data_IF_281745262760
#
_entry.id   IF_281745262760
#
_cell.length_a   1.000
_cell.length_b   1.000
_cell.length_c   1.000
_cell.angle_alpha   90.00
_cell.angle_beta   90.00
_cell.angle_gamma   90.00
#
_symmetry.space_group_name_H-M   'P 1'
#
loop_
_entity.id
_entity.type
_entity.pdbx_description
1 polymer ?
#
# COMPACT_ATOMS: atom_id res chain seq x y z
N UNK A 1 10.73 -1.54 3.09
CA UNK A 1 11.06 -1.69 4.33
C UNK A 1 9.72 -1.50 5.04
N UNK A 2 9.44 -2.17 6.45
CA UNK A 2 8.11 -2.57 7.21
C UNK A 2 8.45 -1.68 8.24
N UNK A 3 7.35 -0.45 7.68
CA UNK A 3 7.23 0.86 8.84
C UNK A 3 6.20 1.04 9.53
N UNK A 4 6.40 0.67 10.67
CA UNK A 4 5.41 0.69 12.17
C UNK A 4 4.75 1.98 12.09
N UNK A 5 5.09 2.77 11.68
CA UNK A 5 4.58 4.29 11.88
C UNK A 5 3.11 4.80 11.00
N UNK A 6 3.27 3.60 9.58
CA UNK A 6 2.17 3.82 9.36
C UNK A 6 1.45 2.60 8.65
N UNK A 7 0.56 2.75 8.54
CA UNK A 7 -1.09 1.58 7.81
C UNK A 7 -0.25 1.71 6.52
N UNK A 8 0.92 0.78 5.82
CA UNK A 8 1.55 0.93 4.59
C UNK A 8 1.50 -0.66 3.85
N UNK A 9 0.83 -0.64 3.07
CA UNK A 9 0.61 -2.09 2.06
C UNK A 9 0.80 -1.45 0.09
N UNK A 10 1.88 -2.49 -0.07
CA UNK A 10 2.30 -2.38 -1.99
C UNK A 10 1.77 -3.29 -2.39
N UNK A 11 1.18 -2.90 -3.66
CA UNK A 11 1.04 -3.97 -4.67
C UNK A 11 1.93 -3.88 -5.30
N UNK A 12 2.92 -4.97 -6.02
CA UNK A 12 3.39 -5.61 -7.03
C UNK A 12 3.24 -5.94 -8.01
N UNK A 13 3.10 -5.56 -9.09
CA UNK A 13 2.44 -6.74 -10.42
C UNK A 13 3.12 -7.38 -10.55
N UNK A 14 2.96 -8.93 -10.75
CA UNK A 14 3.97 -9.73 -11.05
C UNK A 14 4.03 -10.04 -12.78
N UNK A 15 4.64 -8.96 -13.54
CA UNK A 15 5.07 -8.95 -14.67
C UNK A 15 6.75 -8.65 -14.63
N UNK A 16 7.79 -9.27 -15.59
CA UNK A 16 8.80 -8.87 -15.31
C UNK A 16 9.38 -7.51 -15.86
N UNK A 17 10.41 -6.87 -15.36
CA UNK A 17 10.77 -5.90 -16.32
C UNK A 17 9.77 -4.25 -16.96
N UNK A 18 8.84 -4.58 -15.73
CA UNK A 18 8.03 -3.23 -15.31
C UNK A 18 8.58 -2.25 -14.80
N UNK A 19 9.11 -0.93 -14.60
CA UNK A 19 9.08 0.42 -13.72
C UNK A 19 7.86 1.15 -13.92
N UNK A 20 6.86 1.26 -14.63
CA UNK A 20 6.49 2.28 -14.61
C UNK A 20 4.26 1.45 -14.99
N UNK A 21 3.91 2.17 -14.72
CA UNK A 21 2.54 1.90 -14.71
C UNK A 21 1.74 1.61 -16.36
N UNK A 22 2.62 2.70 -17.55
CA UNK A 22 1.88 2.73 -18.99
C UNK A 22 2.92 1.54 -19.69
N UNK A 23 3.90 0.56 -18.81
CA UNK A 23 4.94 -0.81 -19.63
C UNK A 23 3.69 -1.17 -19.21
N UNK A 24 3.10 -1.72 -18.70
CA UNK A 24 1.79 -3.00 -18.39
C UNK A 24 0.93 -2.83 -19.87
N UNK A 25 0.67 -3.92 -20.68
CA UNK A 25 -0.69 -3.30 -21.29
C UNK A 25 -1.77 -3.43 -20.68
N UNK A 26 -3.01 -2.75 -21.37
CA UNK A 26 -4.21 -2.26 -21.04
C UNK A 26 -4.79 -2.96 -20.31
N UNK A 27 -5.14 -4.75 -20.57
CA UNK A 27 -5.81 -5.35 -19.48
C UNK A 27 -5.11 -5.24 -17.83
N UNK A 28 -3.76 -5.40 -17.89
CA UNK A 28 -3.18 -5.57 -16.73
C UNK A 28 -2.82 -4.37 -15.83
N UNK A 29 -3.07 -3.09 -16.80
CA UNK A 29 -3.57 -1.68 -16.34
C UNK A 29 -4.85 -1.70 -15.39
N UNK A 30 -5.37 -1.96 -16.55
CA UNK A 30 -6.89 -2.22 -15.46
C UNK A 30 -7.35 -2.94 -14.84
N UNK A 31 -6.67 -4.15 -14.65
CA UNK A 31 -6.19 -5.17 -13.55
C UNK A 31 -5.48 -4.23 -12.36
N UNK A 32 -4.50 -3.61 -12.47
CA UNK A 32 -3.97 -2.82 -11.25
C UNK A 32 -4.65 -2.03 -10.34
N UNK A 33 -5.58 -1.25 -11.72
CA UNK A 33 -6.74 -0.40 -10.91
C UNK A 33 -7.97 -0.40 -10.42
N UNK A 34 -8.28 -1.80 -10.71
CA UNK A 34 -9.30 -2.41 -9.78
C UNK A 34 -8.61 -3.32 -8.41
N UNK A 35 -7.55 -3.81 -8.23
CA UNK A 35 -6.41 -4.24 -7.25
C UNK A 35 -6.42 -3.41 -6.35
N UNK A 36 -6.01 -2.24 -6.44
CA UNK A 36 -5.32 -0.93 -6.31
C UNK A 36 -6.62 -0.04 -5.48
N UNK A 37 -8.13 -0.06 -5.98
CA UNK A 37 -9.32 0.27 -5.66
C UNK A 37 -9.98 -0.82 -4.63
N UNK A 38 -10.05 -2.22 -5.11
CA UNK A 38 -10.57 -2.76 -3.95
C UNK A 38 -9.95 -2.65 -2.60
N UNK A 39 -8.44 -2.70 -2.86
CA UNK A 39 -7.51 -2.87 -1.77
C UNK A 39 -7.64 -1.37 -0.91
N UNK A 40 -7.57 -0.14 -1.94
CA UNK A 40 -7.94 1.04 -0.76
C UNK A 40 -9.41 0.93 -0.16
N UNK A 41 -10.36 0.60 -0.75
CA UNK A 41 -11.67 0.66 0.00
C UNK A 41 -11.78 -0.40 0.92
N UNK A 42 -10.96 -1.59 1.09
CA UNK A 42 -10.69 -2.90 2.26
C UNK A 42 -10.31 -1.84 3.45
N UNK A 43 -8.88 -1.38 3.16
CA UNK A 43 -8.42 -1.35 3.84
C UNK A 43 -8.98 0.46 4.82
N UNK A 44 -9.29 1.07 4.18
CA UNK A 44 -10.21 2.54 4.76
C UNK A 44 -11.77 1.95 5.49
N UNK A 45 -12.25 0.94 5.10
CA UNK A 45 -13.67 0.29 5.83
C UNK A 45 -12.53 -0.29 7.19
N UNK A 46 -11.50 -0.91 6.84
CA UNK A 46 -10.99 -2.19 8.33
C UNK A 46 -10.14 -1.23 9.00
N UNK A 47 -9.57 -0.36 8.57
CA UNK A 47 -9.00 0.47 9.32
C UNK A 47 -9.13 2.27 10.08
N UNK A 48 -10.94 2.73 9.72
CA UNK A 48 -11.24 3.70 10.15
C UNK A 48 -10.42 5.09 9.77
N UNK A 49 -9.37 4.72 8.49
CA UNK A 49 -8.73 5.62 8.27
C UNK A 49 -9.23 7.21 7.99
N UNK A 50 -9.00 8.19 8.12
CA UNK A 50 -8.83 9.61 7.43
C UNK A 50 -8.82 10.11 5.96
N UNK A 51 -7.83 9.24 5.44
CA UNK A 51 -7.60 9.55 4.61
C UNK A 51 -6.59 8.26 3.58
N UNK A 52 -6.65 7.99 2.17
CA UNK A 52 -5.89 6.88 1.58
C UNK A 52 -4.91 8.19 0.67
N UNK A 53 -3.72 7.76 0.56
CA UNK A 53 -2.65 7.98 0.03
C UNK A 53 -2.02 6.77 -1.04
N UNK A 54 -2.46 7.27 -2.63
CA UNK A 54 -1.69 6.24 -3.43
C UNK A 54 -0.84 6.81 -4.38
N UNK A 55 0.61 6.04 -4.53
CA UNK A 55 1.16 6.83 -5.42
C UNK A 55 2.38 5.43 -6.03
N UNK A 56 2.18 5.37 -7.35
CA UNK A 56 4.01 4.74 -7.39
C UNK A 56 4.82 5.72 -7.61
N UNK A 57 6.13 5.39 -6.70
CA UNK A 57 7.05 6.32 -7.10
C UNK A 57 8.02 5.26 -7.60
N UNK A 58 9.23 4.81 -6.93
CA UNK A 58 10.26 4.02 -7.87
C UNK A 58 11.67 4.79 -7.95
N UNK A 59 11.93 6.08 -7.62
CA UNK A 59 13.35 6.62 -8.10
C UNK A 59 14.61 5.98 -7.59
N UNK A 60 14.36 5.20 -6.34
CA UNK A 60 15.62 4.02 -5.77
C UNK A 60 15.14 2.36 -6.95
N UNK A 61 13.76 2.31 -6.40
CA UNK A 61 13.59 0.51 -6.98
C UNK A 61 12.90 0.28 -8.19
N UNK A 62 13.36 -0.15 -9.02
CA UNK A 62 13.17 -0.09 -10.58
C UNK A 62 12.02 -1.02 -10.67
N UNK A 63 11.72 -1.78 -10.21
CA UNK A 63 10.38 -2.62 -10.16
C UNK A 63 9.37 -1.66 -9.84
N UNK A 64 8.53 -1.70 -10.42
CA UNK A 64 6.64 -1.10 -10.27
C UNK A 64 6.16 -1.82 -9.01
N UNK A 65 5.66 -0.69 -8.37
CA UNK A 65 5.01 -1.13 -7.20
C UNK A 65 4.30 0.11 -6.72
N UNK A 66 3.04 -0.20 -6.43
CA UNK A 66 1.76 0.69 -5.94
C UNK A 66 1.79 0.77 -4.51
N UNK A 67 2.32 2.15 -3.59
CA UNK A 67 1.89 2.14 -2.17
C UNK A 67 0.61 2.49 -1.75
N UNK A 68 -0.03 1.93 -0.74
CA UNK A 68 -1.15 2.25 -0.35
C UNK A 68 -0.78 2.41 0.88
N UNK A 69 -1.65 3.98 1.57
CA UNK A 69 -0.92 3.98 2.64
C UNK A 69 -2.06 4.70 3.44
N UNK A 70 -3.17 4.07 4.79
CA UNK A 70 -3.91 4.63 5.26
C UNK A 70 -3.23 5.79 6.00
N UNK A 71 -4.14 6.70 5.98
CA UNK A 71 -3.32 7.95 7.01
C UNK A 71 -4.76 8.68 8.45
N UNK A 72 -3.84 9.08 9.67
CA UNK A 72 -4.64 9.62 10.28
C UNK A 72 -4.64 10.97 10.67
N UNK A 73 -4.86 11.54 11.13
CA UNK A 73 -4.62 13.19 11.58
C UNK A 73 -3.81 13.61 12.45
N UNK A 74 -3.44 12.12 13.36
CA UNK A 74 -2.28 12.74 14.42
C UNK A 74 -1.54 11.60 14.16
N UNK A 75 -1.39 11.06 12.96
CA UNK A 75 0.20 9.97 11.84
C UNK A 75 1.45 10.77 12.01
N UNK A 76 2.40 10.65 12.56
CA UNK A 76 3.79 11.23 12.38
C UNK A 76 4.15 12.44 10.95
N UNK A 77 2.93 12.30 9.80
CA UNK A 77 3.94 12.57 8.94
C UNK A 77 2.86 13.58 8.37
N UNK A 78 0.92 13.56 9.04
CA UNK A 78 0.12 14.25 9.01
C UNK A 78 0.12 15.74 8.94
N UNK A 79 -0.49 16.91 7.69
CA UNK A 79 -0.77 16.64 6.59
C UNK A 79 0.52 16.53 5.49
N UNK A 80 1.29 16.45 5.22
CA UNK A 80 1.95 15.85 4.50
C UNK A 80 2.48 14.62 3.84
N UNK A 81 3.17 14.53 2.90
CA UNK A 81 3.66 12.95 2.43
C UNK A 81 4.44 12.09 3.94
N UNK A 82 4.39 10.86 3.74
CA UNK A 82 5.08 9.87 4.70
C UNK A 82 6.62 10.30 4.14
N UNK A 83 6.92 9.89 2.89
CA UNK A 83 7.86 9.49 2.65
C UNK A 83 9.61 10.25 2.78
N UNK A 84 10.52 9.75 3.74
CA UNK A 84 11.45 10.26 4.34
C UNK A 84 10.78 10.99 5.21
N UNK A 85 9.59 11.20 6.18
CA UNK A 85 8.99 12.42 6.73
C UNK A 85 9.91 12.29 8.45
N UNK A 86 9.86 11.28 8.55
CA UNK A 86 10.59 10.26 10.28
C UNK A 86 11.24 8.91 9.85
N UNK A 87 11.92 8.41 10.61
CA UNK A 87 12.65 7.57 10.62
C UNK A 87 11.77 6.34 10.48
N UNK A 88 12.12 4.88 9.78
CA UNK A 88 11.29 3.69 10.09
C UNK A 88 11.03 3.25 11.60
N UNK A 89 10.31 3.12 11.85
CA UNK A 89 9.93 2.22 12.73
C UNK A 89 9.51 0.78 12.91
N UNK A 90 10.12 0.02 13.31
CA UNK A 90 10.20 -1.58 13.35
C UNK A 90 9.08 -1.85 13.94
N UNK A 91 8.15 -3.08 13.52
CA UNK A 91 7.18 -3.63 14.19
C UNK A 91 7.89 -4.63 14.99
N UNK A 92 7.23 -4.78 16.37
CA UNK A 92 7.08 -6.16 16.93
C UNK A 92 6.29 -7.28 16.80
N UNK A 93 6.80 -8.51 17.03
CA UNK A 93 6.96 -9.72 15.88
C UNK A 93 4.97 -9.70 16.37
N UNK A 94 4.39 -9.55 17.78
CA UNK A 94 2.85 -9.94 17.61
C UNK A 94 2.59 -8.94 17.01
N UNK A 95 2.72 -7.85 17.06
CA UNK A 95 2.64 -6.38 16.46
C UNK A 95 2.06 -6.64 15.22
N UNK A 96 2.99 -6.79 14.11
CA UNK A 96 3.30 -7.62 12.72
C UNK A 96 2.38 -8.70 12.42
N UNK A 97 2.19 -9.63 13.29
CA UNK A 97 1.50 -11.01 13.23
C UNK A 97 -0.25 -10.62 13.60
N UNK A 98 -0.29 -9.87 14.39
CA UNK A 98 -2.12 -9.42 13.90
C UNK A 98 -2.33 -8.71 12.49
N UNK A 99 -1.32 -7.80 12.62
CA UNK A 99 -1.53 -6.38 11.06
C UNK A 99 -1.65 -7.83 10.01
N UNK A 100 -0.58 -8.72 9.58
CA UNK A 100 -0.98 -9.46 8.56
C UNK A 100 -2.33 -10.31 8.31
N UNK A 101 -2.27 -11.23 9.85
CA UNK A 101 -3.86 -11.86 9.85
C UNK A 101 -5.07 -10.99 9.67
N UNK A 102 -4.90 -9.28 9.83
CA UNK A 102 -6.28 -8.65 9.59
C UNK A 102 -5.61 -8.50 8.16
N UNK A 103 -4.93 -8.02 7.45
CA UNK A 103 -4.97 -7.62 6.28
C UNK A 103 -5.64 -8.96 5.11
N UNK A 104 -5.03 -9.98 6.03
CA UNK A 104 -5.42 -10.99 4.70
C UNK A 104 -7.04 -11.54 5.01
N UNK A 105 -7.46 -11.28 6.13
CA UNK A 105 -8.93 -11.27 6.36
C UNK A 105 -9.64 -10.28 5.40
N UNK A 106 -8.72 -8.83 5.35
CA UNK A 106 -9.11 -7.82 4.71
C UNK A 106 -9.58 -8.42 2.92
N UNK A 107 -8.37 -8.91 2.38
CA UNK A 107 -8.48 -9.15 1.39
C UNK A 107 -9.10 -10.20 1.00
N UNK A 108 -9.47 -11.22 1.55
CA UNK A 108 -9.83 -12.42 1.24
C UNK A 108 -11.20 -13.12 0.25
N UNK A 109 -11.23 -12.18 0.17
CA UNK A 109 -12.55 -12.15 -1.42
C UNK A 109 -12.64 -11.08 -2.24
N UNK A 110 -11.35 -11.16 -3.08
CA UNK A 110 -10.92 -10.39 -3.92
C UNK A 110 -11.77 -10.79 -5.01
N UNK A 111 -12.50 -10.77 -5.66
CA UNK A 111 -13.36 -11.44 -6.72
C UNK A 111 -11.73 -11.26 -8.38
N UNK A 112 -12.26 -12.38 -8.86
CA UNK A 112 -10.81 -12.66 -9.90
C UNK A 112 -11.87 -12.07 -10.72
#
# INVERSE_FOLDING_TARGET
>A
MRDANYLWTILVPRVADISEIYQLDEKDQMQLLRESSFLGQRLMTGFAGHKLNIGALGNRVPQLHLHHIVRFADDPAWPGPIWGKVPGKEYQAEQLAVMVEKLRRLTENYPE
#
